data_IF_064435401553
#
_entry.id   IF_064435401553
#
_cell.length_a   1.000
_cell.length_b   1.000
_cell.length_c   1.000
_cell.angle_alpha   90.00
_cell.angle_beta   90.00
_cell.angle_gamma   90.00
#
_symmetry.space_group_name_H-M   'P 1'
#
loop_
_entity.id
_entity.type
_entity.pdbx_description
1 polymer ?
#
# COMPACT_ATOMS: atom_id res chain seq x y z
N UNK A 1 15.93 -54.27 -32.16
CA UNK A 1 15.70 -54.33 -30.90
C UNK A 1 16.42 -52.89 -30.93
N UNK A 2 15.56 -51.45 -30.32
CA UNK A 2 16.04 -50.37 -30.72
C UNK A 2 15.64 -50.09 -29.42
N UNK A 3 15.93 -49.23 -28.85
CA UNK A 3 16.02 -48.71 -26.83
C UNK A 3 15.20 -47.07 -27.10
N UNK A 4 14.46 -47.11 -26.39
CA UNK A 4 13.36 -45.65 -25.65
C UNK A 4 14.76 -44.71 -25.47
N UNK A 5 14.46 -43.66 -26.47
CA UNK A 5 15.54 -42.34 -25.69
C UNK A 5 14.78 -41.34 -26.32
N UNK A 6 13.31 -41.18 -26.96
CA UNK A 6 12.51 -40.13 -27.43
C UNK A 6 11.78 -39.80 -26.13
N UNK A 7 11.57 -40.49 -24.95
CA UNK A 7 10.45 -39.86 -24.09
C UNK A 7 10.57 -39.24 -23.05
N UNK A 8 12.28 -39.22 -22.69
CA UNK A 8 12.33 -38.35 -21.86
C UNK A 8 12.85 -36.39 -22.07
N UNK A 9 13.24 -36.49 -22.73
CA UNK A 9 13.16 -34.98 -23.47
C UNK A 9 11.75 -33.97 -23.08
N UNK A 10 10.93 -34.91 -23.45
CA UNK A 10 9.78 -34.13 -23.76
C UNK A 10 8.94 -34.02 -22.34
N UNK A 11 9.62 -35.25 -21.04
CA UNK A 11 9.21 -34.90 -19.55
C UNK A 11 10.40 -33.99 -19.20
N UNK A 12 11.40 -33.82 -19.30
CA UNK A 12 12.27 -33.08 -19.15
C UNK A 12 12.14 -31.18 -18.96
N UNK A 13 11.54 -30.94 -20.29
CA UNK A 13 10.94 -29.58 -20.63
C UNK A 13 9.62 -29.32 -20.26
N UNK A 14 8.64 -30.40 -19.75
CA UNK A 14 7.26 -29.60 -19.18
C UNK A 14 7.67 -29.59 -17.33
N UNK A 15 8.98 -29.94 -16.97
CA UNK A 15 9.08 -29.90 -15.67
C UNK A 15 10.40 -29.03 -15.38
N UNK A 16 10.93 -28.41 -16.31
CA UNK A 16 11.59 -27.32 -16.28
C UNK A 16 10.47 -25.94 -16.39
N UNK A 17 9.60 -25.86 -17.75
CA UNK A 17 8.87 -25.14 -17.30
C UNK A 17 7.63 -24.69 -16.04
N UNK A 18 7.42 -26.38 -15.49
CA UNK A 18 6.51 -25.63 -14.43
C UNK A 18 7.73 -25.63 -13.26
N UNK A 19 9.14 -25.78 -13.12
CA UNK A 19 9.87 -25.09 -12.07
C UNK A 19 10.10 -23.18 -11.94
N UNK A 20 9.99 -22.92 -13.76
CA UNK A 20 10.33 -21.84 -14.69
C UNK A 20 9.19 -20.71 -13.62
N UNK A 21 7.13 -21.93 -13.79
CA UNK A 21 6.81 -20.97 -13.44
C UNK A 21 6.63 -20.30 -12.05
N UNK A 22 6.49 -21.75 -11.11
CA UNK A 22 6.85 -21.98 -9.77
C UNK A 22 7.83 -21.03 -8.99
N UNK A 23 9.23 -20.71 -9.64
CA UNK A 23 9.96 -19.91 -9.10
C UNK A 23 9.59 -18.52 -8.98
N UNK A 24 8.84 -17.98 -10.65
CA UNK A 24 8.82 -17.02 -11.08
C UNK A 24 7.61 -16.41 -10.06
N UNK A 25 6.66 -17.16 -10.19
CA UNK A 25 5.23 -16.86 -8.59
C UNK A 25 5.54 -16.33 -7.33
N UNK A 26 7.11 -17.65 -7.14
CA UNK A 26 7.65 -17.16 -5.76
C UNK A 26 8.27 -15.72 -5.50
N UNK A 27 8.86 -15.02 -6.45
CA UNK A 27 9.28 -13.74 -6.84
C UNK A 27 8.00 -12.88 -6.33
N UNK A 28 7.22 -12.90 -7.04
CA UNK A 28 5.75 -12.19 -7.48
C UNK A 28 5.27 -11.97 -5.88
N UNK A 29 4.69 -13.59 -5.53
CA UNK A 29 4.47 -12.96 -4.08
C UNK A 29 5.28 -12.18 -3.18
N UNK A 30 6.54 -12.76 -3.46
CA UNK A 30 7.61 -12.17 -2.26
C UNK A 30 7.85 -10.43 -2.39
N UNK A 31 7.50 -10.02 -3.82
CA UNK A 31 7.35 -8.50 -3.70
C UNK A 31 5.92 -8.06 -3.34
N UNK A 32 5.29 -8.58 -3.59
CA UNK A 32 3.77 -8.46 -3.06
C UNK A 32 3.67 -8.34 -1.70
N UNK A 33 4.14 -9.49 -0.99
CA UNK A 33 4.18 -9.37 0.67
C UNK A 33 5.08 -8.23 1.07
N UNK A 34 6.15 -7.92 0.17
CA UNK A 34 6.69 -6.47 0.82
C UNK A 34 6.01 -5.44 0.53
N UNK A 35 5.28 -5.45 -0.26
CA UNK A 35 4.44 -4.07 -0.70
C UNK A 35 3.20 -4.01 0.52
N UNK A 36 2.58 -4.92 1.02
CA UNK A 36 1.68 -5.40 1.92
C UNK A 36 1.96 -4.75 2.91
N UNK A 37 3.23 -5.15 3.24
CA UNK A 37 3.86 -4.95 4.71
C UNK A 37 4.40 -3.43 4.95
N UNK A 38 4.67 -3.04 3.62
CA UNK A 38 5.15 -1.38 3.59
C UNK A 38 3.69 -0.47 3.80
N UNK A 39 2.61 -1.13 3.01
CA UNK A 39 1.63 -0.32 3.17
C UNK A 39 0.98 -0.23 4.71
N UNK A 40 0.69 -1.63 4.93
CA UNK A 40 0.24 -1.83 6.71
C UNK A 40 1.40 -1.07 7.22
N UNK A 41 2.69 -0.78 7.66
CA UNK A 41 3.54 -0.01 7.85
C UNK A 41 3.03 1.72 8.21
N UNK A 42 2.84 1.81 6.70
CA UNK A 42 2.49 2.96 6.47
C UNK A 42 1.02 3.60 7.09
N UNK A 43 -0.09 3.04 6.93
CA UNK A 43 -1.46 2.88 7.32
C UNK A 43 -1.42 2.75 8.80
N UNK A 44 -1.03 2.20 9.37
CA UNK A 44 -0.35 1.92 11.09
C UNK A 44 -0.10 3.21 11.67
N UNK A 45 1.23 3.73 11.12
CA UNK A 45 1.32 5.02 11.27
C UNK A 45 0.59 6.51 11.35
N UNK A 46 -0.07 6.68 9.89
CA UNK A 46 -0.88 7.37 9.71
C UNK A 46 -2.09 7.59 10.81
N UNK A 47 -2.89 6.18 10.84
CA UNK A 47 -3.69 6.28 11.45
C UNK A 47 -3.03 6.68 13.52
N UNK A 48 -1.93 6.27 14.10
CA UNK A 48 -1.50 6.51 14.92
C UNK A 48 -1.24 8.19 15.70
N UNK A 49 -0.64 8.59 14.09
CA UNK A 49 -0.32 10.36 14.03
C UNK A 49 -1.62 10.83 14.28
N UNK A 50 -2.51 11.02 13.54
CA UNK A 50 -3.62 11.44 12.99
C UNK A 50 -4.99 11.23 14.64
N UNK A 51 -4.38 10.39 14.72
CA UNK A 51 -5.25 9.71 16.46
C UNK A 51 -4.74 10.84 17.83
N UNK A 52 -3.54 11.08 17.52
CA UNK A 52 -2.49 11.58 18.60
C UNK A 52 -2.87 12.82 18.29
N UNK A 53 -2.58 13.41 16.89
CA UNK A 53 -2.80 14.66 16.45
C UNK A 53 -4.62 15.42 16.75
N UNK A 54 -5.39 14.31 16.62
CA UNK A 54 -6.55 14.98 16.99
C UNK A 54 -7.45 15.34 15.25
N UNK A 55 -6.61 14.48 14.42
CA UNK A 55 -6.72 14.83 12.82
C UNK A 55 -8.35 13.76 12.54
N UNK A 56 -9.65 14.04 11.86
CA UNK A 56 -10.24 13.00 11.48
C UNK A 56 -9.78 11.93 10.74
N UNK A 57 -9.32 12.62 9.16
CA UNK A 57 -8.95 11.84 8.01
C UNK A 57 -10.27 10.87 7.70
N UNK A 58 -11.78 11.43 7.80
CA UNK A 58 -12.79 10.42 7.14
C UNK A 58 -13.11 10.75 5.66
N UNK A 59 -12.84 11.85 5.27
CA UNK A 59 -12.93 12.60 4.00
C UNK A 59 -11.86 13.12 3.63
N UNK A 60 -12.07 13.45 2.14
CA UNK A 60 -10.78 13.89 1.22
C UNK A 60 -10.99 15.65 1.47
N UNK A 61 -11.87 15.45 2.70
CA UNK A 61 -11.30 17.31 2.59
C UNK A 61 -10.70 17.38 3.91
N UNK A 62 -11.12 16.34 5.07
CA UNK A 62 -9.89 16.36 6.04
C UNK A 62 -8.44 16.06 5.71
N UNK A 63 -8.36 15.21 4.46
CA UNK A 63 -7.26 14.98 4.30
C UNK A 63 -6.25 16.04 3.87
N UNK A 64 -7.17 17.16 2.45
CA UNK A 64 -6.82 18.05 2.42
C UNK A 64 -6.13 19.10 3.12
N UNK A 65 -7.26 19.17 4.27
CA UNK A 65 -6.57 20.20 5.37
C UNK A 65 -5.36 19.81 5.85
N UNK A 66 -5.37 18.32 6.49
CA UNK A 66 -4.15 17.84 7.02
C UNK A 66 -2.66 18.21 6.33
N UNK A 67 -3.20 18.56 4.45
CA UNK A 67 -2.06 18.87 3.83
C UNK A 67 -2.10 20.05 3.75
N UNK A 68 -2.78 20.85 3.86
CA UNK A 68 -2.52 22.62 3.28
C UNK A 68 -1.77 23.17 5.01
N UNK A 69 -1.82 22.47 5.87
CA UNK A 69 -1.77 22.91 7.30
C UNK A 69 0.19 23.60 7.48
N UNK A 70 0.59 24.76 6.75
CA UNK A 70 1.98 25.39 7.16
C UNK A 70 1.59 26.90 7.38
N UNK A 71 0.49 27.46 6.64
CA UNK A 71 0.44 29.49 7.47
C UNK A 71 0.14 29.41 8.63
N UNK A 72 -0.65 28.63 9.37
CA UNK A 72 -1.56 28.58 10.53
C UNK A 72 -0.28 28.03 11.12
N UNK A 73 0.08 27.03 10.88
CA UNK A 73 1.13 26.41 12.44
C UNK A 73 2.58 27.43 12.57
N UNK A 74 2.96 28.08 11.90
CA UNK A 74 3.58 28.97 11.96
C UNK A 74 4.13 29.74 13.68
N UNK A 75 2.69 29.71 13.94
CA UNK A 75 2.14 29.93 15.11
C UNK A 75 3.08 29.54 16.71
N UNK A 76 2.99 27.74 16.04
CA UNK A 76 3.68 26.81 16.43
C UNK A 76 5.13 26.68 16.80
N UNK A 77 5.61 27.00 17.85
CA UNK A 77 7.17 27.11 17.93
C UNK A 77 7.61 25.88 17.05
N UNK A 78 8.31 26.07 15.72
CA UNK A 78 9.02 25.67 14.70
C UNK A 78 10.32 24.20 15.99
N UNK A 79 9.85 23.07 15.39
CA UNK A 79 10.72 21.82 16.22
C UNK A 79 10.05 21.60 17.54
N UNK A 80 8.48 21.79 17.88
CA UNK A 80 8.15 21.07 18.94
C UNK A 80 7.48 19.03 18.63
N UNK A 81 7.48 18.48 19.18
CA UNK A 81 6.92 17.11 18.68
C UNK A 81 5.66 16.95 18.02
N UNK A 82 4.79 17.55 18.33
CA UNK A 82 3.94 18.29 18.02
C UNK A 82 4.03 18.34 16.04
N UNK A 83 4.53 19.51 16.00
CA UNK A 83 5.11 19.94 14.70
C UNK A 83 5.67 19.37 13.97
N UNK A 84 6.70 18.07 14.62
CA UNK A 84 7.27 17.16 13.80
C UNK A 84 6.15 16.14 13.48
N UNK A 85 5.22 15.31 14.01
CA UNK A 85 4.13 14.85 13.92
C UNK A 85 3.31 14.90 13.13
N UNK A 86 3.23 16.32 12.69
CA UNK A 86 2.26 17.11 11.95
C UNK A 86 3.27 17.01 9.98
N UNK A 87 4.45 17.18 10.45
CA UNK A 87 4.95 16.76 9.19
C UNK A 87 5.34 15.62 8.73
N UNK A 88 5.63 14.60 9.69
CA UNK A 88 5.32 13.02 9.20
C UNK A 88 4.19 12.66 8.61
N UNK A 89 2.93 12.84 9.35
CA UNK A 89 1.50 12.89 8.70
C UNK A 89 1.89 12.83 7.52
N UNK A 90 1.75 14.17 7.31
CA UNK A 90 1.64 14.92 6.19
C UNK A 90 2.65 14.20 4.84
N UNK A 91 3.89 13.77 5.46
CA UNK A 91 4.62 13.45 4.00
C UNK A 91 4.26 11.62 3.72
N UNK A 92 3.51 11.12 5.02
CA UNK A 92 3.25 10.01 5.03
C UNK A 92 1.93 9.49 4.14
N UNK A 93 0.81 10.61 4.32
CA UNK A 93 -0.08 11.06 3.19
C UNK A 93 0.24 11.10 2.11
N UNK A 94 1.04 11.83 1.61
CA UNK A 94 1.64 12.35 0.35
C UNK A 94 2.40 11.30 -0.22
N UNK A 95 3.27 10.21 0.53
CA UNK A 95 4.11 9.00 -0.14
C UNK A 95 2.73 7.86 -0.55
N UNK A 96 1.77 8.09 0.56
CA UNK A 96 0.61 6.72 0.43
C UNK A 96 -0.18 7.36 -0.77
N UNK A 97 -0.23 8.82 -1.06
CA UNK A 97 -1.43 8.85 -2.50
C UNK A 97 -0.45 8.96 -4.00
N UNK A 98 0.89 9.09 -3.40
CA UNK A 98 1.66 9.48 -5.04
C UNK A 98 1.92 7.63 -5.06
N UNK A 99 2.19 6.58 -4.32
CA UNK A 99 2.24 5.57 -4.42
C UNK A 99 1.19 4.92 -5.04
N UNK A 100 -0.59 4.83 -4.33
CA UNK A 100 -1.64 4.33 -5.01
C UNK A 100 -1.50 5.36 -6.36
N UNK A 101 -1.41 6.48 -6.55
CA UNK A 101 -1.34 6.87 -7.73
C UNK A 101 -0.81 6.07 -9.08
N UNK A 102 0.46 5.77 -8.77
CA UNK A 102 1.98 5.66 -9.54
C UNK A 102 1.15 4.07 -10.01
N UNK A 103 0.71 3.07 -8.90
CA UNK A 103 0.13 1.79 -9.21
C UNK A 103 -1.03 1.29 -9.89
N UNK A 104 -1.75 2.47 -9.67
CA UNK A 104 -3.09 2.42 -10.15
C UNK A 104 -2.95 2.97 -12.42
N UNK A 105 -2.06 3.75 -12.80
CA UNK A 105 -1.82 3.99 -13.47
C UNK A 105 -1.00 3.24 -14.38
N UNK A 106 0.04 2.12 -13.84
CA UNK A 106 0.96 1.54 -14.36
C UNK A 106 0.10 0.46 -15.12
N UNK A 107 0.44 -0.09 -16.21
CA UNK A 107 0.02 -0.93 -17.08
C UNK A 107 0.51 -2.62 -16.64
N UNK A 108 0.83 -2.75 -15.60
CA UNK A 108 1.42 -3.84 -14.96
C UNK A 108 0.71 -3.94 -13.78
N UNK A 109 -0.18 -3.20 -13.02
CA UNK A 109 -0.89 -3.22 -11.67
C UNK A 109 -2.08 -2.77 -11.98
N UNK A 110 -2.18 -1.72 -12.81
CA UNK A 110 -3.91 -0.79 -12.70
C UNK A 110 -4.28 -0.85 -11.66
N UNK A 111 -5.62 -0.21 -11.74
CA UNK A 111 -6.66 0.53 -10.81
C UNK A 111 -6.99 -0.91 -9.99
N UNK A 112 -7.62 -1.61 -10.35
CA UNK A 112 -8.17 -2.85 -9.62
C UNK A 112 -7.11 -3.48 -8.71
N UNK A 113 -5.77 -4.07 -9.17
CA UNK A 113 -5.34 -4.65 -8.53
C UNK A 113 -4.33 -3.55 -7.73
N UNK A 114 -4.49 -2.31 -7.65
CA UNK A 114 -3.56 -0.91 -6.36
C UNK A 114 -5.01 -0.89 -5.50
N UNK A 115 -6.10 -1.45 -5.69
CA UNK A 115 -7.56 -1.13 -4.61
C UNK A 115 -7.32 -2.71 -4.05
N UNK A 116 -6.86 -3.90 -4.17
CA UNK A 116 -6.80 -5.18 -3.70
C UNK A 116 -5.58 -5.14 -3.00
N UNK A 117 -4.74 -4.72 -3.48
CA UNK A 117 -3.44 -4.61 -2.96
C UNK A 117 -3.38 -3.66 -1.21
N UNK A 118 -4.56 -2.40 -1.84
CA UNK A 118 -4.18 -1.62 -0.40
C UNK A 118 -5.47 -2.05 0.06
N UNK A 119 -6.30 -2.95 -0.30
CA UNK A 119 -7.88 -3.58 0.87
C UNK A 119 -6.96 -4.35 1.74
N UNK A 120 -6.63 -5.70 0.56
CA UNK A 120 -5.62 -6.26 1.96
C UNK A 120 -4.57 -6.13 2.96
N UNK A 121 -3.89 -4.59 2.29
CA UNK A 121 -3.13 -4.28 3.57
C UNK A 121 -4.15 -3.70 5.33
N UNK A 122 -5.03 -3.16 4.85
CA UNK A 122 -5.93 -2.91 5.61
C UNK A 122 -6.04 -4.20 6.22
N UNK A 123 -7.31 -5.24 5.83
CA UNK A 123 -7.78 -5.94 6.21
C UNK A 123 -6.55 -6.94 6.96
N UNK A 124 -5.09 -6.45 6.66
CA UNK A 124 -4.36 -7.11 8.01
C UNK A 124 -4.11 -6.30 9.23
N UNK A 125 -4.60 -5.30 9.12
CA UNK A 125 -4.49 -4.26 10.00
C UNK A 125 -5.48 -4.38 11.55
N UNK A 126 -6.86 -4.54 10.57
CA UNK A 126 -8.38 -5.10 10.84
C UNK A 126 -7.92 -6.40 12.00
N UNK A 127 -7.42 -7.42 11.45
CA UNK A 127 -6.78 -8.48 11.82
C UNK A 127 -5.67 -8.44 12.71
N UNK A 128 -5.49 -7.41 13.09
CA UNK A 128 -4.47 -7.26 13.87
C UNK A 128 -4.83 -6.27 15.46
N UNK A 129 -6.48 -5.97 14.89
CA UNK A 129 -6.84 -5.05 16.54
C UNK A 129 -6.87 -3.47 15.60
N UNK A 130 -6.44 -3.36 14.65
CA UNK A 130 -7.07 -1.57 14.28
C UNK A 130 -8.44 -1.25 14.27
N UNK A 131 -8.67 -0.15 15.02
CA UNK A 131 -10.23 0.26 14.74
C UNK A 131 -10.73 0.70 13.32
N UNK A 132 -11.62 0.19 12.53
CA UNK A 132 -11.93 0.26 11.30
C UNK A 132 -12.20 1.71 11.34
N UNK A 133 -12.81 2.38 12.57
CA UNK A 133 -13.41 3.92 12.36
C UNK A 133 -11.92 4.70 12.84
N UNK A 134 -10.82 4.13 12.83
CA UNK A 134 -9.60 5.23 12.69
C UNK A 134 -9.32 5.74 11.83
N UNK A 135 -8.72 7.24 12.35
CA UNK A 135 -8.43 8.27 11.34
C UNK A 135 -7.45 7.60 10.17
N UNK A 136 -7.96 7.46 8.90
CA UNK A 136 -6.95 7.45 8.11
C UNK A 136 -6.93 5.90 7.13
N UNK A 137 -7.51 4.56 7.92
CA UNK A 137 -8.47 3.95 8.04
C UNK A 137 -9.10 3.42 6.61
N UNK A 138 -10.14 4.78 6.80
CA UNK A 138 -10.91 4.69 5.59
C UNK A 138 -10.19 5.21 4.00
N UNK A 139 -10.80 4.17 3.10
CA UNK A 139 -9.89 4.05 1.84
C UNK A 139 -10.38 4.92 0.72
N UNK A 140 -11.51 4.90 0.92
CA UNK A 140 -12.35 5.56 -0.37
C UNK A 140 -11.81 7.14 -0.72
N UNK A 141 -11.35 7.44 0.07
CA UNK A 141 -10.36 8.88 -0.51
C UNK A 141 -9.10 8.97 -1.40
N UNK A 142 -8.75 7.87 -1.39
CA UNK A 142 -7.78 7.75 -1.94
C UNK A 142 -8.32 6.99 -3.06
N UNK A 143 -9.40 6.67 -3.38
CA UNK A 143 -9.91 5.73 -5.07
C UNK A 143 -10.49 7.06 -5.78
N UNK A 144 -11.26 8.21 -5.30
CA UNK A 144 -11.79 9.07 -5.96
C UNK A 144 -10.64 9.56 -6.98
N UNK A 145 -11.62 9.45 -7.92
CA UNK A 145 -10.51 9.74 -9.46
C UNK A 145 -9.29 8.82 -9.89
N UNK A 146 -9.46 7.35 -9.24
CA UNK A 146 -8.96 6.69 -9.78
C UNK A 146 -9.67 5.52 -11.13
N UNK A 147 -11.14 5.79 -11.00
CA UNK A 147 -12.24 5.05 -11.57
C UNK A 147 -12.46 5.58 -12.92
N UNK A 148 -11.58 6.56 -13.47
CA UNK A 148 -11.80 7.27 -15.00
C UNK A 148 -10.36 6.56 -15.41
#
# INVERSE_FOLDING_TARGET
>A
MPTNATTNAKTDATTAASAQDSASRAITQRRLNRILNGFEAVSARIAFLARTLDIPLHSAADIQQALECDANCSGAKAGTREARMRVELRALLVLRYDVVARMAHSDRVGAAAACDILHTANDRLLAKGYDAQAPGMDLRPLFDGIDD
#
